data_IF_876080953108
#
_entry.id   IF_876080953108
#
_cell.length_a   1.000
_cell.length_b   1.000
_cell.length_c   1.000
_cell.angle_alpha   90.00
_cell.angle_beta   90.00
_cell.angle_gamma   90.00
#
_symmetry.space_group_name_H-M   'P 1'
#
loop_
_entity.id
_entity.type
_entity.pdbx_description
1 polymer ?
#
# COMPACT_ATOMS: atom_id res chain seq x y z
N UNK A 1 10.95 -28.10 8.39
CA UNK A 1 9.81 -28.09 8.61
C UNK A 1 8.84 -29.00 7.07
N UNK A 2 8.14 -29.95 7.29
CA UNK A 2 7.14 -30.53 5.67
C UNK A 2 6.65 -29.36 5.10
N UNK A 3 6.63 -29.81 3.56
CA UNK A 3 5.90 -28.25 2.68
C UNK A 3 4.20 -28.30 3.48
N UNK A 4 3.70 -29.32 3.58
CA UNK A 4 2.35 -28.95 4.53
C UNK A 4 2.13 -27.87 5.74
N UNK A 5 3.03 -28.24 6.64
CA UNK A 5 3.22 -27.90 7.73
C UNK A 5 3.62 -26.35 7.58
N UNK A 6 4.71 -25.57 6.68
CA UNK A 6 4.70 -24.44 6.48
C UNK A 6 3.92 -23.68 5.64
N UNK A 7 3.32 -24.21 4.80
CA UNK A 7 1.96 -23.99 4.42
C UNK A 7 0.58 -23.70 4.95
N UNK A 8 0.52 -24.33 6.27
CA UNK A 8 -0.41 -24.35 7.19
C UNK A 8 0.15 -23.02 8.46
N UNK A 9 1.30 -22.73 8.32
CA UNK A 9 1.78 -21.85 9.68
C UNK A 9 1.63 -20.62 8.81
N UNK A 10 1.91 -20.58 7.56
CA UNK A 10 2.12 -19.22 6.80
C UNK A 10 0.41 -18.57 6.64
N UNK A 11 -0.67 -19.76 6.65
CA UNK A 11 -1.82 -19.52 6.45
C UNK A 11 -2.39 -19.22 7.58
N UNK A 12 -2.15 -20.25 8.73
CA UNK A 12 -2.56 -19.56 10.47
C UNK A 12 -2.25 -17.94 10.94
N UNK A 13 -0.89 -17.64 10.49
CA UNK A 13 -0.01 -16.73 10.84
C UNK A 13 -0.98 -15.70 9.49
N UNK A 14 -0.87 -15.73 8.93
CA UNK A 14 -1.87 -14.74 8.01
C UNK A 14 -3.12 -14.43 7.77
N UNK A 15 -3.97 -15.65 8.72
CA UNK A 15 -5.26 -15.17 8.87
C UNK A 15 -5.45 -14.60 10.20
N UNK A 16 -4.58 -15.28 10.92
CA UNK A 16 -4.38 -14.34 12.17
C UNK A 16 -4.39 -13.21 12.60
N UNK A 17 -3.64 -12.71 11.56
CA UNK A 17 -3.06 -11.13 11.49
C UNK A 17 -4.30 -10.41 11.08
N UNK A 18 -4.52 -11.05 9.69
CA UNK A 18 -5.90 -10.21 9.15
C UNK A 18 -6.93 -10.62 10.01
N UNK A 19 -7.93 -11.11 10.83
CA UNK A 19 -8.50 -11.36 11.69
C UNK A 19 -8.50 -10.52 12.40
N UNK A 20 -7.52 -10.16 13.24
CA UNK A 20 -7.05 -9.11 14.59
C UNK A 20 -7.49 -7.89 13.81
N UNK A 21 -6.77 -7.58 12.81
CA UNK A 21 -6.83 -6.49 12.42
C UNK A 21 -8.26 -6.07 11.83
N UNK A 22 -8.78 -6.55 11.58
CA UNK A 22 -10.62 -6.79 10.89
C UNK A 22 -11.26 -6.04 12.37
N UNK A 23 -10.96 -7.18 13.52
CA UNK A 23 -11.68 -7.07 14.99
C UNK A 23 -10.98 -5.49 15.13
N UNK A 24 -9.66 -5.53 15.33
CA UNK A 24 -9.24 -3.75 15.52
C UNK A 24 -10.06 -2.70 15.25
N UNK A 25 -10.33 -2.82 13.60
CA UNK A 25 -11.02 -1.91 13.00
C UNK A 25 -12.25 -1.54 13.50
N UNK A 26 -12.95 -2.88 13.61
CA UNK A 26 -14.74 -3.13 13.61
C UNK A 26 -14.83 -2.36 15.15
N UNK A 27 -14.10 -2.78 16.15
CA UNK A 27 -14.15 -2.38 17.29
C UNK A 27 -13.75 -0.79 17.73
N UNK A 28 -13.50 0.19 16.91
CA UNK A 28 -13.34 1.32 16.41
C UNK A 28 -14.36 1.67 16.29
N UNK A 29 -14.69 1.10 15.03
CA UNK A 29 -16.49 1.74 14.49
C UNK A 29 -17.31 1.59 15.53
N UNK A 30 -17.53 0.20 15.93
CA UNK A 30 -18.25 0.03 16.92
C UNK A 30 -18.52 0.96 18.15
N UNK A 31 -17.45 1.33 19.07
CA UNK A 31 -17.01 2.66 19.98
C UNK A 31 -17.49 3.36 20.14
N UNK A 32 -16.98 3.94 18.19
CA UNK A 32 -17.48 5.43 18.04
C UNK A 32 -19.15 5.57 17.07
N UNK A 33 -19.96 4.63 17.25
CA UNK A 33 -20.83 4.32 16.79
C UNK A 33 -21.88 5.65 16.01
N UNK A 34 -21.84 6.66 17.63
CA UNK A 34 -22.96 7.45 17.37
C UNK A 34 -21.85 8.63 16.50
N UNK A 35 -20.95 8.76 16.47
CA UNK A 35 -19.96 10.00 16.16
C UNK A 35 -20.47 9.47 14.62
N UNK A 36 -20.34 8.06 14.07
CA UNK A 36 -20.44 7.76 12.68
C UNK A 36 -21.75 8.06 12.53
N UNK A 37 -23.23 7.27 13.05
CA UNK A 37 -24.40 8.32 12.48
C UNK A 37 -24.37 9.51 12.40
N UNK A 38 -24.19 10.52 13.44
CA UNK A 38 -24.30 11.72 13.21
C UNK A 38 -23.57 12.39 12.05
N UNK A 39 -22.34 12.15 11.42
CA UNK A 39 -21.65 11.97 10.87
C UNK A 39 -22.79 11.89 8.97
N UNK A 40 -23.31 11.28 9.05
CA UNK A 40 -24.16 11.17 7.74
C UNK A 40 -25.22 12.65 7.51
N UNK A 41 -25.70 12.90 8.86
CA UNK A 41 -26.64 14.12 8.82
C UNK A 41 -25.54 15.13 8.60
N UNK A 42 -24.66 15.54 9.17
CA UNK A 42 -23.79 16.75 9.28
C UNK A 42 -23.00 16.88 7.84
N UNK A 43 -22.48 16.25 7.59
CA UNK A 43 -21.75 16.26 6.14
C UNK A 43 -22.57 15.89 5.31
N UNK A 44 -22.64 17.04 3.94
CA UNK A 44 -22.92 16.80 3.13
C UNK A 44 -22.20 15.95 1.67
N UNK A 45 -23.37 15.09 1.06
CA UNK A 45 -21.84 14.20 -0.05
C UNK A 45 -21.55 12.57 1.09
N UNK A 46 -21.63 12.71 1.90
CA UNK A 46 -20.96 12.11 3.35
C UNK A 46 -21.00 10.53 2.86
N UNK A 47 -22.32 10.35 2.43
CA UNK A 47 -23.01 9.10 1.85
C UNK A 47 -22.47 8.36 0.36
N UNK A 48 -22.31 9.40 -0.48
CA UNK A 48 -21.05 8.97 -1.62
C UNK A 48 -19.75 9.22 -1.54
N UNK A 49 -19.27 9.99 -0.83
CA UNK A 49 -18.04 9.58 0.17
C UNK A 49 -17.73 8.16 0.38
N UNK A 50 -18.84 7.80 1.12
CA UNK A 50 -18.60 6.35 2.13
C UNK A 50 -18.86 5.39 0.92
N UNK A 51 -19.66 4.96 0.11
CA UNK A 51 -19.90 4.51 -0.75
C UNK A 51 -18.56 4.29 -1.95
N UNK A 52 -17.78 5.19 -1.95
CA UNK A 52 -16.70 5.24 -3.07
C UNK A 52 -15.82 4.98 -2.37
N UNK A 53 -15.36 5.11 -1.00
CA UNK A 53 -14.13 4.02 -0.53
C UNK A 53 -14.59 2.29 0.33
N UNK A 54 -15.77 2.53 0.33
CA UNK A 54 -16.59 0.87 0.37
C UNK A 54 -16.34 0.13 -0.35
N UNK A 55 -16.75 1.00 -1.82
CA UNK A 55 -16.68 -0.19 -2.93
C UNK A 55 -14.78 -0.32 -3.23
N UNK A 56 -14.40 0.93 -3.31
CA UNK A 56 -12.48 0.52 -3.17
C UNK A 56 -11.96 -0.57 -2.27
N UNK A 57 -12.41 -0.31 -1.15
CA UNK A 57 -12.52 -1.47 -0.13
C UNK A 57 -12.34 -2.72 -0.67
N UNK A 58 -13.21 -2.91 -0.89
CA UNK A 58 -14.26 -4.14 -1.44
C UNK A 58 -13.74 -4.92 -3.10
N UNK A 59 -13.42 -4.13 -4.34
CA UNK A 59 -12.99 -4.52 -4.45
C UNK A 59 -11.33 -4.98 -4.51
N UNK A 60 -10.62 -4.18 -3.77
CA UNK A 60 -8.87 -4.23 -3.30
C UNK A 60 -9.00 -5.73 -2.39
N UNK A 61 -9.95 -5.74 -1.57
CA UNK A 61 -9.55 -7.02 -0.88
C UNK A 61 -9.94 -8.03 -1.74
N UNK A 62 -10.94 -8.01 -2.63
CA UNK A 62 -10.98 -9.34 -3.51
C UNK A 62 -9.89 -9.64 -4.32
N UNK A 63 -8.80 -8.45 -4.90
CA UNK A 63 -7.66 -8.59 -5.30
C UNK A 63 -6.74 -9.28 -4.30
N UNK A 64 -6.34 -8.73 -3.48
CA UNK A 64 -5.43 -9.13 -2.37
C UNK A 64 -6.25 -10.75 -1.67
N UNK A 65 -7.20 -11.33 -1.61
CA UNK A 65 -7.67 -12.48 -1.49
C UNK A 65 -7.56 -13.42 -2.33
N UNK A 66 -7.52 -12.97 -4.12
CA UNK A 66 -7.14 -14.17 -5.31
C UNK A 66 -5.60 -14.01 -5.15
N UNK A 67 -4.95 -12.75 -5.08
CA UNK A 67 -3.21 -13.04 -4.71
C UNK A 67 -2.64 -13.76 -3.89
N UNK A 68 -3.43 -13.98 -2.65
CA UNK A 68 -2.67 -14.82 -1.82
C UNK A 68 -3.31 -16.37 -1.80
N UNK A 69 -4.47 -16.15 -2.62
CA UNK A 69 -5.26 -17.39 -3.75
C UNK A 69 -3.89 -18.26 -4.28
N UNK A 70 -3.48 -17.48 -5.44
CA UNK A 70 -2.90 -18.27 -6.26
C UNK A 70 -1.20 -18.25 -5.53
N UNK A 71 -1.11 -17.46 -4.04
CA UNK A 71 0.59 -17.77 -3.72
C UNK A 71 0.19 -19.28 -3.22
N UNK A 72 -0.89 -19.61 -2.24
CA UNK A 72 -1.36 -20.98 -1.55
C UNK A 72 -1.02 -21.42 -2.17
N UNK A 73 -1.71 -21.78 -3.54
CA UNK A 73 -1.44 -22.87 -4.91
C UNK A 73 -0.13 -23.29 -5.81
N UNK A 74 1.04 -22.40 -4.93
CA UNK A 74 2.56 -22.94 -5.28
C UNK A 74 2.96 -23.62 -4.89
N UNK A 75 3.32 -24.61 -5.57
CA UNK A 75 4.34 -26.02 -4.61
C UNK A 75 5.43 -25.73 -3.68
N UNK A 76 5.85 -24.51 -3.95
CA UNK A 76 6.91 -23.86 -3.08
C UNK A 76 6.48 -22.43 -2.51
N UNK A 77 6.59 -21.94 -1.32
CA UNK A 77 6.14 -20.81 -1.11
C UNK A 77 7.25 -20.04 -0.33
N UNK A 78 7.38 -18.90 -0.67
CA UNK A 78 8.34 -17.58 -0.24
C UNK A 78 7.47 -16.60 -0.28
N UNK A 79 8.17 -15.72 1.03
CA UNK A 79 7.67 -14.27 1.34
C UNK A 79 8.06 -13.34 0.17
N UNK A 80 9.47 -13.78 -0.30
CA UNK A 80 9.62 -13.03 -1.28
C UNK A 80 9.18 -12.88 -2.71
N UNK A 81 7.96 -14.02 -2.92
CA UNK A 81 6.69 -14.08 -4.02
C UNK A 81 6.71 -13.04 -4.26
N UNK A 82 6.69 -12.87 -5.73
CA UNK A 82 5.75 -11.75 -6.34
C UNK A 82 3.94 -11.76 -5.62
N UNK A 83 3.08 -12.72 -5.88
CA UNK A 83 1.62 -12.92 -5.43
C UNK A 83 1.80 -12.68 -3.82
N UNK A 84 2.85 -13.05 -3.11
CA UNK A 84 3.17 -12.54 -1.65
C UNK A 84 3.05 -11.31 -1.34
N UNK A 85 3.54 -10.80 -2.13
CA UNK A 85 4.16 -9.13 -1.82
C UNK A 85 3.22 -8.28 -2.55
N UNK A 86 2.37 -8.58 -3.32
CA UNK A 86 1.25 -7.67 -4.02
C UNK A 86 0.62 -8.18 -2.96
N UNK A 87 0.00 -9.18 -2.20
CA UNK A 87 -1.22 -9.66 -1.31
C UNK A 87 -0.80 -8.56 -0.37
N UNK A 88 0.04 -8.93 0.20
CA UNK A 88 0.31 -7.79 1.26
C UNK A 88 0.06 -6.33 1.32
N UNK A 89 0.50 -6.26 0.17
CA UNK A 89 0.34 -4.45 -0.43
C UNK A 89 -1.16 -4.12 -0.30
N UNK A 90 -1.86 -4.95 -1.16
CA UNK A 90 -3.52 -4.82 -1.17
C UNK A 90 -4.29 -4.97 0.28
N UNK A 91 -3.44 -6.10 1.17
CA UNK A 91 -4.14 -6.09 2.38
C UNK A 91 -3.69 -4.68 3.07
N UNK A 92 -2.49 -4.21 3.47
CA UNK A 92 -1.93 -3.16 4.32
C UNK A 92 -3.28 -1.60 3.42
N UNK A 93 -2.97 -1.69 1.92
CA UNK A 93 -4.38 -0.28 1.70
C UNK A 93 -5.58 -1.16 1.84
N UNK A 94 -6.37 -1.58 2.35
CA UNK A 94 -7.38 -1.97 2.83
C UNK A 94 -7.54 -1.87 4.07
N UNK A 95 -7.00 -1.60 5.17
CA UNK A 95 -6.31 -1.61 6.18
C UNK A 95 -6.44 -0.11 6.26
N UNK A 96 -5.17 0.77 5.61
CA UNK A 96 -5.60 2.17 5.62
C UNK A 96 -6.39 2.59 5.33
N UNK A 97 -7.42 2.09 3.82
CA UNK A 97 -8.45 2.78 3.74
C UNK A 97 -9.60 2.86 4.59
N UNK A 98 -9.46 1.76 5.12
CA UNK A 98 -10.60 1.16 6.30
C UNK A 98 -10.23 2.51 7.41
N UNK A 99 -9.32 3.01 7.71
CA UNK A 99 -9.00 3.46 8.43
C UNK A 99 -9.05 5.62 8.14
N UNK A 100 -8.85 5.88 6.78
CA UNK A 100 -9.51 7.31 5.92
C UNK A 100 -10.69 7.13 6.24
N UNK A 101 -11.87 5.98 5.96
CA UNK A 101 -12.99 6.23 6.47
C UNK A 101 -13.20 6.50 7.39
N UNK A 102 -12.84 5.70 8.35
CA UNK A 102 -13.13 6.05 10.01
C UNK A 102 -12.74 7.57 10.07
N UNK A 103 -11.65 7.99 9.74
CA UNK A 103 -10.82 9.30 9.78
C UNK A 103 -11.90 10.22 9.43
N UNK A 104 -12.76 10.40 8.66
CA UNK A 104 -13.39 11.06 7.56
C UNK A 104 -15.10 11.39 8.37
N UNK A 105 -15.17 10.06 9.01
CA UNK A 105 -16.28 10.42 10.11
C UNK A 105 -16.00 11.16 11.46
N UNK A 106 -15.04 11.14 11.81
CA UNK A 106 -14.40 11.39 13.23
C UNK A 106 -13.94 12.93 13.18
N UNK A 107 -13.48 13.91 12.59
CA UNK A 107 -12.78 14.38 12.87
C UNK A 107 -13.71 16.14 12.94
N UNK A 108 -14.45 15.95 12.57
CA UNK A 108 -15.49 16.74 13.57
C UNK A 108 -15.68 17.08 14.57
N UNK A 109 -15.89 15.69 15.04
CA UNK A 109 -16.48 15.36 16.25
C UNK A 109 -15.90 15.41 17.46
N UNK A 110 -14.63 14.36 17.00
CA UNK A 110 -13.55 14.01 18.10
C UNK A 110 -12.85 14.88 18.42
N UNK A 111 -12.15 15.01 20.10
CA UNK A 111 -10.55 15.86 20.04
C UNK A 111 -9.77 15.78 19.27
N UNK A 112 -9.11 16.74 18.43
CA UNK A 112 -8.20 16.27 17.90
C UNK A 112 -7.05 16.11 18.15
N UNK A 113 -6.60 15.62 19.24
CA UNK A 113 -5.67 14.98 19.74
C UNK A 113 -5.76 13.12 19.35
N UNK A 114 -7.19 12.40 19.67
CA UNK A 114 -7.70 11.48 19.35
C UNK A 114 -8.42 11.35 17.59
N UNK A 115 -8.00 12.46 16.76
CA UNK A 115 -8.35 12.78 15.55
C UNK A 115 -6.77 12.05 15.01
N UNK A 116 -5.98 13.17 15.51
CA UNK A 116 -4.56 12.79 15.08
C UNK A 116 -3.61 11.57 15.43
N UNK A 117 -4.20 10.75 16.63
CA UNK A 117 -3.84 10.11 16.84
C UNK A 117 -4.15 8.49 15.93
N UNK A 118 -5.39 8.87 15.76
CA UNK A 118 -6.30 7.67 14.16
C UNK A 118 -5.37 8.19 13.16
N UNK A 119 -5.27 9.43 12.95
CA UNK A 119 -4.00 9.81 11.58
C UNK A 119 -2.82 9.16 11.40
N UNK A 120 -2.09 8.90 12.78
CA UNK A 120 -0.91 8.96 12.64
C UNK A 120 -0.66 7.39 12.53
N UNK A 121 -1.76 6.27 13.44
CA UNK A 121 -1.59 4.83 13.13
C UNK A 121 -1.90 4.95 11.29
N UNK A 122 -2.94 5.33 11.06
CA UNK A 122 -3.45 5.25 9.71
C UNK A 122 -1.79 5.61 8.39
N UNK A 123 -1.09 6.62 8.68
CA UNK A 123 0.10 6.80 8.28
C UNK A 123 1.01 5.85 8.22
N UNK A 124 1.18 5.56 9.62
CA UNK A 124 1.80 4.20 9.53
C UNK A 124 1.57 3.26 8.61
N UNK A 125 0.29 2.55 8.55
CA UNK A 125 -0.13 1.71 8.06
C UNK A 125 0.17 2.14 6.22
N UNK A 126 0.06 2.98 5.68
CA UNK A 126 0.11 3.15 4.13
C UNK A 126 1.47 3.81 4.09
N UNK A 127 2.57 3.68 4.86
CA UNK A 127 3.74 3.62 4.95
C UNK A 127 4.32 2.08 4.51
N UNK A 128 3.43 1.44 5.92
CA UNK A 128 3.77 0.12 5.48
C UNK A 128 3.39 -0.54 4.04
N UNK A 129 2.40 -0.29 3.43
CA UNK A 129 2.31 -0.70 2.39
C UNK A 129 2.80 -0.72 1.31
N UNK A 130 4.28 0.03 1.22
CA UNK A 130 5.25 0.46 0.34
C UNK A 130 5.99 -0.79 0.16
N UNK A 131 6.17 -1.58 1.50
CA UNK A 131 7.35 -1.83 1.89
C UNK A 131 7.56 -3.16 1.12
N UNK A 132 6.89 -4.05 0.90
CA UNK A 132 6.44 -5.22 -0.28
C UNK A 132 7.55 -5.42 -1.60
N UNK A 133 6.87 -3.48 -1.92
CA UNK A 133 7.61 -3.11 -3.41
C UNK A 133 8.68 -2.47 -3.54
N UNK A 134 9.04 -1.74 -2.19
CA UNK A 134 10.11 -1.56 -1.52
C UNK A 134 11.08 -2.35 -1.81
N UNK A 135 11.18 -3.46 -1.08
CA UNK A 135 11.58 -4.31 -1.17
C UNK A 135 12.20 -5.05 -2.11
N UNK A 136 11.27 -5.62 -3.41
CA UNK A 136 11.37 -6.01 -4.72
C UNK A 136 12.73 -4.97 -5.36
N UNK A 137 12.26 -3.89 -5.62
CA UNK A 137 13.07 -2.57 -5.86
C UNK A 137 14.66 -2.74 -5.73
N UNK A 138 14.80 -2.69 -4.69
CA UNK A 138 15.69 -2.88 -3.89
C UNK A 138 16.81 -3.91 -4.22
N UNK A 139 16.04 -5.41 -3.94
CA UNK A 139 16.86 -6.41 -4.38
C UNK A 139 17.27 -6.41 -6.05
N UNK A 140 16.36 -5.90 -7.01
CA UNK A 140 16.33 -5.99 -8.56
C UNK A 140 17.74 -4.68 -8.52
N UNK A 141 17.55 -3.64 -7.99
CA UNK A 141 18.85 -2.67 -8.13
C UNK A 141 20.18 -3.20 -7.86
N UNK A 142 20.46 -3.55 -6.42
CA UNK A 142 21.42 -4.10 -5.93
C UNK A 142 21.60 -5.90 -6.90
N UNK A 143 21.05 -6.25 -7.53
CA UNK A 143 21.18 -7.66 -8.50
C UNK A 143 22.30 -7.07 -9.91
N UNK A 144 20.97 -5.51 -10.32
CA UNK A 144 21.52 -4.59 -11.36
C UNK A 144 23.11 -4.51 -11.24
N UNK A 145 23.56 -4.36 -9.80
CA UNK A 145 24.83 -3.62 -9.52
C UNK A 145 25.68 -4.72 -9.58
N UNK A 146 25.27 -6.04 -9.06
CA UNK A 146 25.95 -7.28 -9.30
C UNK A 146 26.50 -7.69 -10.32
N UNK A 147 25.95 -7.44 -11.38
CA UNK A 147 26.33 -7.66 -12.57
C UNK A 147 27.76 -6.82 -12.76
N UNK A 148 27.89 -6.06 -12.32
CA UNK A 148 29.39 -4.83 -13.01
C UNK A 148 30.07 -5.28 -12.36
N UNK A 149 31.91 -5.72 -12.53
CA UNK A 149 32.82 -6.63 -12.10
C UNK A 149 32.94 -5.56 -10.67
N UNK A 150 33.04 -3.85 -10.55
CA UNK A 150 33.21 -3.45 -9.12
C UNK A 150 32.21 -3.80 -8.31
N UNK A 151 31.02 -4.69 -8.33
CA UNK A 151 30.33 -5.02 -6.82
C UNK A 151 30.43 -6.63 -6.94
N UNK A 152 31.12 -7.52 -7.47
CA UNK A 152 31.29 -9.00 -7.02
C UNK A 152 31.00 -9.30 -5.77
N UNK A 153 30.75 -8.72 -4.96
CA UNK A 153 30.13 -9.21 -3.23
C UNK A 153 29.29 -9.11 -3.49
N UNK A 154 28.28 -8.84 -4.45
CA UNK A 154 26.97 -8.57 -4.34
C UNK A 154 26.42 -9.73 -5.15
N UNK A 155 26.99 -10.31 -5.69
CA UNK A 155 25.95 -11.64 -6.31
C UNK A 155 26.04 -12.90 -5.11
N UNK A 156 26.37 -12.46 -3.57
CA UNK A 156 25.77 -13.36 -2.74
C UNK A 156 24.54 -13.16 -2.51
N UNK A 157 23.72 -13.89 -2.81
CA UNK A 157 22.05 -13.61 -2.36
C UNK A 157 21.90 -13.12 -0.45
N UNK A 158 22.57 -13.84 0.22
CA UNK A 158 22.46 -13.87 1.63
C UNK A 158 22.66 -12.38 1.70
N UNK A 159 23.94 -12.13 1.59
CA UNK A 159 24.42 -10.47 1.35
C UNK A 159 23.61 -9.61 0.93
N UNK A 160 23.26 -9.69 -0.40
CA UNK A 160 22.07 -8.70 -1.03
C UNK A 160 20.67 -8.84 0.05
N UNK A 161 20.09 -9.96 0.00
CA UNK A 161 18.96 -9.71 1.60
C UNK A 161 19.43 -8.69 2.54
N UNK A 162 20.26 -9.32 2.91
CA UNK A 162 20.88 -8.49 4.49
C UNK A 162 20.89 -6.69 4.10
N UNK A 163 21.39 -6.46 2.88
CA UNK A 163 21.12 -5.23 2.46
C UNK A 163 20.06 -4.35 2.29
N UNK A 164 19.11 -5.17 1.57
CA UNK A 164 17.71 -5.10 1.77
C UNK A 164 17.07 -4.81 2.53
N UNK A 165 17.29 -5.51 3.97
CA UNK A 165 16.41 -5.58 4.82
C UNK A 165 17.23 -4.39 5.60
N UNK A 166 18.06 -4.05 5.79
CA UNK A 166 18.59 -2.90 6.24
C UNK A 166 18.03 -1.78 6.08
N UNK A 167 18.57 -1.38 4.73
CA UNK A 167 17.64 -0.42 3.86
C UNK A 167 16.19 -0.35 3.73
N UNK A 168 15.37 -1.34 3.94
CA UNK A 168 14.28 -1.07 4.55
C UNK A 168 13.72 -0.85 5.98
N UNK A 169 14.73 -1.49 6.77
CA UNK A 169 14.58 -0.94 8.78
C UNK A 169 14.95 0.65 8.36
N UNK A 170 16.17 0.88 7.77
CA UNK A 170 16.65 2.60 7.85
C UNK A 170 14.76 3.61 7.39
N UNK A 171 14.46 2.84 6.26
CA UNK A 171 13.56 3.53 5.76
C UNK A 171 12.35 3.41 6.37
N UNK A 172 11.81 2.66 7.24
CA UNK A 172 10.97 2.43 8.14
C UNK A 172 11.18 3.48 9.41
N UNK A 173 12.38 3.27 10.21
CA UNK A 173 12.80 4.56 11.25
C UNK A 173 12.76 5.87 11.01
N UNK A 174 13.04 5.87 9.70
CA UNK A 174 13.05 7.53 9.16
C UNK A 174 11.91 7.82 9.23
N UNK A 175 10.90 7.34 8.58
CA UNK A 175 9.26 7.36 8.27
C UNK A 175 8.70 7.32 9.59
N UNK A 176 9.07 6.50 10.42
CA UNK A 176 8.09 6.46 11.54
C UNK A 176 8.35 7.62 12.84
N UNK A 177 9.50 7.89 12.68
CA UNK A 177 9.97 9.30 13.15
C UNK A 177 9.61 10.75 12.62
N UNK A 178 9.24 10.75 11.18
CA UNK A 178 8.55 11.69 10.76
C UNK A 178 7.20 11.78 11.14
N UNK A 179 6.12 10.87 11.55
CA UNK A 179 4.83 10.24 11.62
C UNK A 179 4.67 10.79 13.01
N UNK A 180 5.80 10.42 13.99
CA UNK A 180 5.20 10.84 15.61
C UNK A 180 5.87 11.94 15.59
N UNK A 181 6.55 13.06 15.03
CA UNK A 181 7.33 13.79 15.04
C UNK A 181 6.25 14.89 14.82
N UNK A 182 5.34 14.45 14.00
CA UNK A 182 4.24 15.40 13.14
C UNK A 182 3.23 16.30 14.50
N UNK A 183 3.24 16.75 14.51
CA UNK A 183 2.34 17.91 15.86
C UNK A 183 0.78 18.27 15.67
N UNK A 184 0.68 18.25 13.97
CA UNK A 184 -1.17 18.22 13.75
C UNK A 184 -0.82 17.47 12.31
N UNK A 185 -2.22 17.40 11.94
CA UNK A 185 -2.56 16.81 10.47
C UNK A 185 -2.15 17.45 9.20
N UNK A 186 -2.25 18.64 9.63
CA UNK A 186 -1.16 19.39 8.36
C UNK A 186 -0.02 19.10 7.87
N UNK A 187 0.85 19.11 9.13
CA UNK A 187 2.25 18.31 9.34
C UNK A 187 2.06 16.77 8.68
N UNK A 188 1.46 16.05 8.88
CA UNK A 188 1.53 15.05 8.73
C UNK A 188 0.66 14.93 7.07
N UNK A 189 0.09 15.31 6.55
CA UNK A 189 -0.62 15.62 5.07
C UNK A 189 1.21 16.12 4.45
N UNK A 190 1.79 16.62 4.86
CA UNK A 190 2.92 17.62 4.08
C UNK A 190 3.85 15.88 3.67
N UNK A 191 3.77 15.64 5.11
CA UNK A 191 5.31 14.72 5.46
C UNK A 191 4.91 13.02 4.36
N UNK A 192 3.56 13.00 4.48
CA UNK A 192 2.76 11.94 3.35
C UNK A 192 3.82 11.95 2.41
N UNK A 193 2.96 12.60 0.95
CA UNK A 193 3.53 12.73 0.42
C UNK A 193 5.23 12.94 -0.33
N UNK A 194 6.21 13.69 0.86
CA UNK A 194 7.57 13.63 0.64
C UNK A 194 8.01 11.72 0.85
N UNK A 195 7.03 11.40 1.51
CA UNK A 195 7.61 9.85 1.49
C UNK A 195 7.25 8.90 0.61
N UNK A 196 5.78 9.05 0.47
CA UNK A 196 5.65 7.89 -0.57
C UNK A 196 5.76 8.22 -2.22
N UNK A 197 6.27 9.39 -2.85
CA UNK A 197 6.73 9.93 -4.03
C UNK A 197 7.72 9.41 -4.54
N UNK A 198 9.09 9.41 -3.24
CA UNK A 198 9.91 8.79 -3.69
C UNK A 198 10.30 7.02 -3.76
N UNK A 199 9.21 6.60 -2.71
CA UNK A 199 9.00 4.93 -3.09
C UNK A 199 8.31 4.60 -4.23
N UNK A 200 7.65 5.67 -4.13
CA UNK A 200 6.65 4.97 -5.99
C UNK A 200 7.74 5.35 -7.17
N UNK A 201 8.17 6.01 -7.01
CA UNK A 201 9.83 6.59 -7.98
C UNK A 201 10.23 5.30 -8.05
N UNK A 202 10.68 4.56 -6.98
CA UNK A 202 11.66 3.85 -7.26
C UNK A 202 10.84 2.41 -7.47
N UNK A 203 9.54 1.88 -7.43
CA UNK A 203 8.93 1.45 -7.97
C UNK A 203 8.72 1.15 -9.60
N UNK A 204 8.42 2.57 -10.17
CA UNK A 204 8.11 2.89 -11.62
C UNK A 204 9.44 2.54 -12.24
N UNK A 205 10.52 2.99 -11.56
CA UNK A 205 11.60 2.58 -12.06
C UNK A 205 12.24 1.18 -12.00
N UNK A 206 12.26 0.02 -11.21
CA UNK A 206 12.21 -1.14 -11.00
C UNK A 206 11.31 -1.91 -11.99
N UNK A 207 10.03 -1.69 -12.55
CA UNK A 207 9.09 -2.47 -13.37
C UNK A 207 9.49 -1.72 -15.03
N UNK A 208 10.47 -0.47 -15.38
CA UNK A 208 11.16 0.20 -16.39
C UNK A 208 11.92 -1.05 -16.35
N UNK A 209 12.70 -1.13 -15.39
CA UNK A 209 14.06 -1.82 -15.64
C UNK A 209 14.15 -3.11 -15.96
N UNK A 210 13.01 -3.69 -15.67
CA UNK A 210 12.49 -5.52 -15.25
C UNK A 210 12.11 -5.65 -17.29
N UNK A 211 11.61 -4.03 -17.64
CA UNK A 211 11.15 -4.39 -19.01
C UNK A 211 12.25 -4.38 -19.41
N UNK A 212 12.66 -3.41 -19.86
CA UNK A 212 14.31 -2.87 -20.49
C UNK A 212 15.34 -4.24 -20.52
N UNK A 213 15.43 -5.27 -19.76
CA UNK A 213 16.19 -6.42 -19.02
C UNK A 213 15.63 -7.61 -19.09
N UNK A 214 14.15 -7.81 -19.90
CA UNK A 214 13.56 -8.91 -20.22
C UNK A 214 13.56 -9.69 -18.87
N UNK A 215 13.19 -9.06 -17.56
CA UNK A 215 13.29 -9.90 -16.35
C UNK A 215 11.70 -9.68 -16.16
N UNK A 216 11.21 -10.62 -15.65
CA UNK A 216 9.75 -11.05 -14.78
C UNK A 216 8.58 -11.14 -15.63
N UNK A 217 8.99 -12.05 -16.83
CA UNK A 217 8.56 -12.97 -17.75
C UNK A 217 7.22 -12.64 -17.53
N UNK A 218 6.41 -13.41 -16.24
CA UNK A 218 5.32 -13.81 -15.80
C UNK A 218 4.05 -12.36 -15.40
N UNK A 219 5.06 -11.69 -15.53
CA UNK A 219 4.26 -10.24 -15.26
C UNK A 219 4.55 -9.08 -16.34
N UNK A 220 2.86 -8.23 -16.46
CA UNK A 220 3.20 -7.68 -17.60
C UNK A 220 3.82 -6.13 -17.13
N UNK A 221 5.05 -6.40 -17.03
CA UNK A 221 5.74 -4.91 -16.65
C UNK A 221 5.72 -3.53 -16.90
N UNK A 222 5.23 -3.69 -18.68
CA UNK A 222 4.72 -2.27 -19.21
C UNK A 222 3.45 -1.78 -18.16
N UNK A 223 2.54 -2.66 -18.20
CA UNK A 223 1.15 -2.05 -17.72
C UNK A 223 1.64 -1.87 -16.11
N UNK A 224 2.52 -2.59 -15.54
CA UNK A 224 2.83 -2.29 -14.17
C UNK A 224 3.29 -0.81 -14.05
N UNK A 225 4.33 -0.60 -15.05
CA UNK A 225 5.26 0.54 -15.02
C UNK A 225 3.87 1.80 -15.24
N UNK A 226 2.83 1.93 -16.22
CA UNK A 226 1.78 2.84 -16.30
C UNK A 226 1.18 2.84 -15.37
N UNK A 227 0.71 1.55 -14.51
CA UNK A 227 -0.48 1.46 -13.41
C UNK A 227 0.25 2.47 -12.05
N UNK A 228 1.47 1.97 -11.61
CA UNK A 228 2.36 2.91 -10.75
C UNK A 228 2.58 4.41 -11.14
N UNK A 229 3.04 4.36 -12.44
CA UNK A 229 3.05 5.96 -13.13
C UNK A 229 2.40 6.74 -12.68
N UNK A 230 0.81 6.08 -13.18
CA UNK A 230 -0.68 6.75 -12.80
C UNK A 230 -0.85 7.20 -11.47
N UNK A 231 -0.46 6.15 -10.96
CA UNK A 231 -0.35 6.22 -9.33
C UNK A 231 0.34 7.14 -8.74
N UNK A 232 1.66 7.49 -9.12
CA UNK A 232 2.26 8.33 -8.63
C UNK A 232 2.19 10.11 -8.91
N UNK A 233 1.72 9.96 -10.53
CA UNK A 233 0.94 11.40 -10.97
C UNK A 233 -0.26 11.65 -10.00
N UNK A 234 -1.30 10.78 -10.07
CA UNK A 234 -2.49 10.53 -8.62
C UNK A 234 -1.96 11.44 -7.33
N UNK A 235 -1.02 10.88 -6.63
CA UNK A 235 -0.51 10.97 -5.49
C UNK A 235 0.13 12.87 -5.37
N UNK A 236 1.09 13.20 -6.69
CA UNK A 236 1.51 14.55 -7.08
C UNK A 236 0.18 15.73 -7.51
N UNK A 237 -0.77 15.12 -8.33
CA UNK A 237 -1.39 15.84 -8.45
C UNK A 237 -2.69 16.02 -7.12
N UNK A 238 -3.20 15.26 -6.61
CA UNK A 238 -3.71 15.07 -5.41
C UNK A 238 -3.99 16.57 -4.64
N UNK A 239 -2.87 16.58 -4.01
CA UNK A 239 -3.00 18.11 -3.05
C UNK A 239 -2.89 19.38 -3.57
N UNK A 240 -2.20 19.00 -4.80
CA UNK A 240 -2.21 20.52 -5.80
C UNK A 240 -3.32 20.94 -6.13
N UNK A 241 -4.65 19.43 -6.62
CA UNK A 241 -5.52 19.94 -6.91
C UNK A 241 -7.15 19.87 -5.60
N UNK A 242 -6.75 19.57 -4.73
CA UNK A 242 -7.14 19.87 -3.34
C UNK A 242 -6.72 21.27 -3.35
N UNK A 243 -5.47 21.93 -3.21
CA UNK A 243 -5.23 23.20 -3.12
C UNK A 243 -6.51 24.42 -3.94
N UNK A 244 -6.51 23.97 -5.62
CA UNK A 244 -6.93 24.70 -6.11
C UNK A 244 -8.96 24.56 -6.14
N UNK A 245 -8.79 23.06 -5.88
CA UNK A 245 -10.52 22.88 -6.32
C UNK A 245 -11.14 23.28 -4.62
N UNK A 246 -10.87 22.90 -3.85
CA UNK A 246 -10.72 22.54 -2.35
C UNK A 246 -11.13 20.79 -2.05
N UNK A 247 -11.59 20.87 -0.20
CA UNK A 247 -11.85 19.46 -0.14
C UNK A 247 -13.40 19.35 -0.23
N UNK A 248 -13.69 19.14 -1.78
CA UNK A 248 -15.11 18.77 -1.88
C UNK A 248 -15.96 17.22 -1.77
N UNK A 249 -17.09 16.72 -1.29
CA UNK A 249 -17.32 15.61 -1.36
C UNK A 249 -17.24 14.91 -2.89
N UNK A 250 -17.15 16.30 -3.97
CA UNK A 250 -17.31 15.53 -5.39
C UNK A 250 -15.81 15.78 -5.49
N UNK A 251 -14.81 16.02 -5.21
CA UNK A 251 -13.48 15.60 -5.35
C UNK A 251 -13.24 14.66 -4.84
N UNK A 252 -13.25 14.51 -3.45
CA UNK A 252 -12.98 13.06 -2.73
C UNK A 252 -13.28 11.63 -3.89
N UNK A 253 -14.67 12.05 -4.28
CA UNK A 253 -15.39 10.87 -4.61
C UNK A 253 -14.80 10.80 -6.32
N UNK A 254 -13.89 11.39 -7.06
CA UNK A 254 -13.40 11.47 -7.94
C UNK A 254 -12.15 10.99 -8.17
N UNK A 255 -11.23 11.33 -6.74
CA UNK A 255 -9.86 11.16 -6.54
C UNK A 255 -10.04 9.56 -6.01
N UNK A 256 -10.93 8.97 -5.24
CA UNK A 256 -11.21 7.45 -5.11
C UNK A 256 -11.31 6.72 -5.84
N UNK A 257 -12.33 7.18 -6.99
CA UNK A 257 -12.68 6.67 -8.28
C UNK A 257 -11.57 6.10 -9.00
N UNK A 258 -10.57 7.14 -9.61
CA UNK A 258 -9.38 7.50 -10.24
C UNK A 258 -8.78 6.70 -9.55
N UNK A 259 -8.11 6.34 -8.08
CA UNK A 259 -7.47 5.83 -7.74
C UNK A 259 -7.62 3.77 -8.30
N UNK A 260 -9.12 3.69 -7.61
CA UNK A 260 -9.52 2.55 -8.18
C UNK A 260 -9.28 1.61 -9.26
N UNK A 261 -9.42 2.76 -10.65
CA UNK A 261 -9.41 2.42 -11.77
C UNK A 261 -7.77 2.37 -12.06
N UNK A 262 -6.93 2.97 -11.05
CA UNK A 262 -5.70 2.56 -11.21
C UNK A 262 -5.16 1.24 -10.28
N UNK A 263 -5.68 1.03 -9.61
CA UNK A 263 -5.46 -0.70 -8.74
C UNK A 263 -5.88 -1.50 -9.75
N UNK A 264 -7.04 -1.38 -10.26
CA UNK A 264 -7.27 -2.35 -11.26
C UNK A 264 -6.72 -2.75 -12.68
N UNK A 265 -5.91 -1.61 -13.19
CA UNK A 265 -5.01 -1.46 -14.06
C UNK A 265 -3.80 -2.40 -13.20
N UNK A 266 -3.09 -2.14 -12.50
CA UNK A 266 -1.88 -2.86 -11.49
C UNK A 266 -2.38 -3.80 -11.35
N UNK A 267 -3.70 -4.68 -10.74
CA UNK A 267 -3.93 -5.82 -10.63
C UNK A 267 -3.85 -6.72 -12.11
N UNK A 268 -4.32 -6.03 -13.13
CA UNK A 268 -4.56 -6.60 -14.45
C UNK A 268 -2.66 -6.58 -15.03
N UNK A 269 -1.96 -5.87 -14.85
CA UNK A 269 -0.52 -5.77 -14.88
C UNK A 269 0.15 -7.05 -14.63
N UNK A 270 0.13 -7.14 -13.09
CA UNK A 270 -0.13 -8.11 -12.32
C UNK A 270 -0.42 -9.67 -12.84
N UNK A 271 -1.60 -10.17 -13.59
CA UNK A 271 -1.65 -11.21 -14.10
C UNK A 271 -1.54 -11.67 -15.37
N UNK A 272 -1.55 -10.15 -16.08
CA UNK A 272 -1.19 -10.14 -17.42
C UNK A 272 0.55 -10.58 -18.24
N UNK A 273 0.70 -11.30 -18.78
CA UNK A 273 1.74 -12.11 -19.56
C UNK A 273 2.45 -10.90 -19.99
N UNK A 274 3.96 -10.72 -19.80
CA UNK A 274 4.80 -9.75 -20.37
C UNK A 274 4.60 -9.89 -22.31
N UNK A 275 4.57 -8.33 -22.40
CA UNK A 275 4.88 -8.31 -23.99
C UNK A 275 6.09 -7.88 -24.17
N UNK A 276 7.48 -8.13 -24.66
CA UNK A 276 8.56 -7.89 -24.45
C UNK A 276 9.02 -6.98 -26.05
#
# INVERSE_FOLDING_TARGET
MSIIRKKNFYFLTLSSSVSLGIIAVFSLYFINWNSIVESYVTIEGALGVVLAISLRITIVSGMALYTFFQWFKQEEQYLSDLPFLFGLYFVLLVFGKSLDLFGAFIFFQLNEIIVLTVLKVRFFIMVLNFFPMIYLSSEMILFSFSLKPRFKNLTNERKRNKISVRFIVVVILIESIAGIMASNQRTLSIYYPIIVIPSLLTIVWLFNFARKNKRLSQINTLTLTMGFGAYLISQIIRPLAQFVIGESAMFLILAETLDLIIFVVIFIGFYGKSHY
#
